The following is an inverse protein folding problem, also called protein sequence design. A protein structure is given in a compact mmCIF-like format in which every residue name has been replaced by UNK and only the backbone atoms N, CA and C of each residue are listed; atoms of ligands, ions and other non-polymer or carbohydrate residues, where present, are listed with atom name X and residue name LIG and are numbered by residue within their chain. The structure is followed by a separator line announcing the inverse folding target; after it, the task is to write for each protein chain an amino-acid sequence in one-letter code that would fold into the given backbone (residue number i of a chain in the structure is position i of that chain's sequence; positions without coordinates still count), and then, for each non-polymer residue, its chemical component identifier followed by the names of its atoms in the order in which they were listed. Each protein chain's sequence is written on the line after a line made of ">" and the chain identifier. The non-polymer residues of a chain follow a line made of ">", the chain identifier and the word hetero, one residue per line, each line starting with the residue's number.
data_IF_363160865285
#
_entry.id   IF_363160865285
#
_cell.length_a   1.000
_cell.length_b   1.000
_cell.length_c   1.000
_cell.angle_alpha   90.00
_cell.angle_beta   90.00
_cell.angle_gamma   90.00
#
_symmetry.space_group_name_H-M   'P 1'
#
loop_
_entity.id
_entity.type
_entity.pdbx_description
1 polymer ?
#
# COMPACT_ATOMS: atom_id res chain seq x y z
N UNK A 1 -6.91 -7.79 -19.05
CA UNK A 1 -5.57 -7.27 -18.72
C UNK A 1 -4.60 -6.92 -17.00
N UNK A 2 -3.92 -7.58 -16.87
CA UNK A 2 -3.11 -7.24 -15.44
C UNK A 2 -3.64 -5.60 -14.96
N UNK A 3 -4.42 -5.97 -14.03
CA UNK A 3 -4.17 -4.69 -12.93
C UNK A 3 -2.92 -3.94 -12.21
N UNK A 4 -2.13 -2.92 -12.29
CA UNK A 4 -1.00 -2.51 -11.60
C UNK A 4 -1.19 -2.41 -10.02
N UNK A 5 0.03 -1.94 -9.50
CA UNK A 5 -0.15 -2.43 -8.29
C UNK A 5 -1.15 -0.76 -7.51
N UNK A 6 -0.99 0.14 -8.63
CA UNK A 6 -2.05 1.39 -7.88
C UNK A 6 -3.46 0.99 -8.34
N UNK A 7 -3.40 0.38 -9.23
CA UNK A 7 -5.35 0.24 -9.38
C UNK A 7 -5.95 -0.95 -8.14
N UNK A 8 -5.03 -2.00 -8.03
CA UNK A 8 -4.84 -2.86 -6.54
C UNK A 8 -5.31 -2.34 -5.49
N UNK A 9 -4.95 -0.86 -5.38
CA UNK A 9 -4.59 -0.32 -3.97
C UNK A 9 -5.97 0.85 -3.66
N UNK A 10 -6.48 1.46 -5.14
CA UNK A 10 -7.73 2.26 -5.00
C UNK A 10 -8.72 1.15 -4.72
N UNK A 11 -8.79 -0.21 -5.40
CA UNK A 11 -9.70 -1.03 -5.52
C UNK A 11 -10.27 -1.53 -3.85
N UNK A 12 -8.71 -1.69 -3.17
CA UNK A 12 -8.92 -1.74 -1.57
C UNK A 12 -9.38 -1.22 -0.85
N UNK A 13 -8.83 0.40 -1.32
CA UNK A 13 -9.70 1.59 -0.52
C UNK A 13 -11.26 1.35 -0.46
N UNK A 14 -11.38 1.31 -1.73
CA UNK A 14 -13.11 1.47 -2.27
C UNK A 14 -13.66 0.33 -1.62
N UNK A 15 -13.52 -0.72 -1.75
CA UNK A 15 -13.66 -1.98 -0.51
C UNK A 15 -13.93 -1.20 0.71
N UNK A 16 -12.72 -0.94 1.21
CA UNK A 16 -12.94 -0.19 3.03
C UNK A 16 -13.64 0.47 3.19
N UNK A 17 -13.87 1.69 1.93
CA UNK A 17 -15.27 2.53 2.23
C UNK A 17 -16.55 1.98 2.10
N UNK A 18 -16.87 1.09 1.46
CA UNK A 18 -17.89 0.44 1.03
C UNK A 18 -18.34 -0.62 2.60
N UNK A 19 -17.20 -0.99 3.31
CA UNK A 19 -17.41 -2.11 4.43
C UNK A 19 -17.71 -0.66 5.40
N UNK A 20 -17.15 0.13 5.33
CA UNK A 20 -17.73 1.11 6.74
C UNK A 20 -18.67 1.59 6.34
N UNK A 21 -19.13 2.15 4.71
CA UNK A 21 -20.74 2.40 4.64
C UNK A 21 -21.65 1.60 5.54
N UNK A 22 -21.39 0.57 4.61
CA UNK A 22 -22.62 -1.17 5.82
C UNK A 22 -22.33 -1.36 6.29
N UNK A 23 -21.20 -1.39 7.42
CA UNK A 23 -21.00 -1.52 9.02
C UNK A 23 -20.70 -3.10 9.06
N UNK A 24 -19.98 -3.43 7.41
CA UNK A 24 -19.39 -4.78 7.32
C UNK A 24 -17.85 -4.43 7.58
N UNK A 25 -17.33 -4.65 8.56
CA UNK A 25 -15.78 -4.75 9.29
C UNK A 25 -15.50 -5.83 9.56
N UNK A 26 -15.86 -6.95 8.87
CA UNK A 26 -15.05 -8.73 9.15
C UNK A 26 -13.56 -7.99 8.51
N UNK A 27 -13.40 -7.55 6.94
CA UNK A 27 -12.09 -7.88 6.52
C UNK A 27 -11.59 -6.65 6.57
N UNK A 28 -11.91 -5.41 7.11
CA UNK A 28 -11.77 -3.66 7.08
C UNK A 28 -10.07 -4.19 7.12
N UNK A 29 -9.84 -4.24 8.17
CA UNK A 29 -7.96 -3.97 8.62
C UNK A 29 -6.94 -4.77 7.44
N UNK A 30 -7.86 -5.77 6.47
CA UNK A 30 -6.87 -6.46 5.98
C UNK A 30 -7.13 -5.76 4.16
N UNK A 31 -8.21 -5.26 3.84
CA UNK A 31 -8.06 -4.46 3.12
C UNK A 31 -7.24 -3.21 3.06
N UNK A 32 -6.92 -2.14 4.43
CA UNK A 32 -6.46 -1.24 4.89
C UNK A 32 -5.04 -1.55 4.37
N UNK A 33 -4.50 -2.64 5.08
CA UNK A 33 -3.26 -3.31 4.91
C UNK A 33 -2.61 -3.59 3.29
N UNK A 34 -3.95 -4.26 2.56
CA UNK A 34 -3.27 -4.57 1.30
C UNK A 34 -3.43 -3.61 0.44
N UNK A 35 -3.99 -2.19 0.54
CA UNK A 35 -4.28 -1.28 0.08
C UNK A 35 -2.95 -0.15 0.57
N UNK A 36 -2.14 0.15 1.45
CA UNK A 36 -1.26 0.38 1.88
C UNK A 36 0.00 -0.15 1.65
N UNK A 37 0.24 -1.69 1.19
CA UNK A 37 1.22 -3.35 0.78
C UNK A 37 1.03 -2.56 -0.88
N UNK A 38 -0.09 -2.32 -1.71
CA UNK A 38 -0.14 -2.42 -3.12
C UNK A 38 0.26 -0.53 -3.32
N UNK A 39 0.10 0.12 -2.81
CA UNK A 39 0.69 1.74 -2.70
C UNK A 39 2.06 1.35 -3.16
N UNK A 40 3.05 1.04 -1.47
CA UNK A 40 4.10 0.89 -1.43
C UNK A 40 4.81 0.40 -2.87
N UNK A 41 4.32 -1.14 -3.47
CA UNK A 41 4.88 -1.73 -4.14
C UNK A 41 4.57 -0.82 -5.99
N UNK A 42 3.68 0.52 -5.93
CA UNK A 42 3.60 0.75 -6.83
C UNK A 42 4.64 2.22 -7.14
N UNK A 43 5.04 2.85 -6.08
CA UNK A 43 5.97 3.51 -5.57
C UNK A 43 7.62 2.84 -5.67
N UNK A 44 7.72 1.08 -4.99
CA UNK A 44 8.60 1.11 -5.55
C UNK A 44 9.75 0.60 -6.67
N UNK A 45 8.51 -0.29 -7.64
CA UNK A 45 8.22 -0.53 -8.84
C UNK A 45 9.03 -1.63 -8.85
N UNK A 46 10.11 -2.14 -7.81
CA UNK A 46 10.97 -3.41 -7.91
C UNK A 46 11.12 -3.92 -6.43
N UNK A 47 11.04 -5.27 -6.50
CA UNK A 47 11.27 -5.75 -4.79
C UNK A 47 12.88 -6.17 -4.83
N UNK A 48 13.73 -5.89 -3.66
CA UNK A 48 15.05 -6.45 -3.59
C UNK A 48 15.57 -7.94 -3.56
N UNK A 49 14.48 -8.57 -3.74
CA UNK A 49 14.66 -10.31 -3.47
C UNK A 49 14.21 -10.69 -4.59
N UNK A 50 13.30 -9.83 -5.59
CA UNK A 50 12.70 -10.65 -6.79
C UNK A 50 11.28 -10.86 -6.08
N UNK A 51 11.23 -10.92 -4.73
CA UNK A 51 9.79 -11.03 -3.94
C UNK A 51 9.45 -9.99 -3.29
N UNK A 52 8.44 -9.69 -3.08
CA UNK A 52 7.90 -8.49 -2.17
C UNK A 52 7.26 -9.29 -0.72
N UNK A 53 7.76 -9.07 0.62
CA UNK A 53 7.40 -9.79 1.98
C UNK A 53 7.12 -8.24 2.56
N UNK A 54 5.99 -8.69 3.45
CA UNK A 54 5.38 -8.44 4.42
C UNK A 54 5.91 -6.97 5.23
N UNK A 55 6.99 -7.20 5.99
CA UNK A 55 7.73 -6.70 7.13
C UNK A 55 8.88 -5.98 5.92
N UNK A 56 9.87 -6.56 4.79
CA UNK A 56 10.57 -6.03 4.09
C UNK A 56 9.84 -5.31 3.14
N UNK A 57 8.53 -4.91 2.91
CA UNK A 57 8.43 -3.52 1.77
C UNK A 57 8.75 -2.15 2.99
N UNK A 58 7.85 -2.24 4.20
CA UNK A 58 8.22 -1.18 4.77
C UNK A 58 9.40 -0.71 5.36
N UNK A 59 10.46 -1.44 5.60
CA UNK A 59 11.98 -1.13 5.36
C UNK A 59 12.25 -0.20 4.15
N UNK A 60 11.85 -0.99 3.16
CA UNK A 60 12.40 -0.27 1.81
C UNK A 60 12.01 0.81 1.30
N UNK A 61 10.23 1.03 1.85
CA UNK A 61 9.71 2.13 1.38
C UNK A 61 9.92 3.27 2.20
N UNK A 62 10.10 3.21 3.55
CA UNK A 62 10.87 4.33 4.50
C UNK A 62 12.18 4.79 4.14
N UNK A 63 12.74 4.05 3.71
CA UNK A 63 14.13 4.05 2.97
C UNK A 63 14.15 5.14 2.16
N UNK A 64 13.36 4.75 1.03
CA UNK A 64 13.18 5.61 -0.40
C UNK A 64 12.65 6.53 0.22
N UNK A 65 11.80 7.28 0.92
CA UNK A 65 10.80 8.55 1.33
C UNK A 65 11.78 9.21 1.99
N UNK A 66 12.81 8.70 3.14
CA UNK A 66 14.31 9.25 3.46
C UNK A 66 15.08 10.04 2.28
N UNK A 67 15.64 8.82 1.13
CA UNK A 67 16.76 9.45 0.62
C UNK A 67 15.82 10.24 -0.28
N UNK A 68 14.82 10.09 -0.72
CA UNK A 68 14.33 11.66 -1.68
C UNK A 68 13.46 12.26 -0.88
N UNK A 69 14.11 12.56 0.20
CA UNK A 69 12.95 13.37 1.29
C UNK A 69 11.83 13.89 1.38
N UNK A 70 11.02 12.88 0.79
CA UNK A 70 9.36 12.56 1.13
C UNK A 70 9.15 12.59 2.51
N UNK A 71 9.91 12.53 3.84
CA UNK A 71 9.01 12.63 4.63
C UNK A 71 9.30 13.82 5.25
N UNK A 72 10.26 14.83 4.84
CA UNK A 72 10.35 16.34 5.02
C UNK A 72 9.30 17.14 4.65
N UNK A 73 8.39 17.09 5.30
CA UNK A 73 7.32 17.89 5.58
C UNK A 73 6.59 18.62 6.82
N UNK A 74 7.29 19.77 6.83
CA UNK A 74 6.50 20.57 7.49
C UNK A 74 5.15 20.80 7.09
N UNK A 75 4.35 19.97 7.71
CA UNK A 75 2.71 20.39 7.36
C UNK A 75 2.60 21.52 7.72
#
# INVERSE_FOLDING_TARGET
>A
MNKTYKEKSLERLEIADWQIKTNNTLTLGSNLYFALFNFMQAVLHKSLDGKWKHIGINKHFSKYCIDNNLLDKTL
#
